data_IF_012215269380
#
_entry.id   IF_012215269380
#
_cell.length_a   1.000
_cell.length_b   1.000
_cell.length_c   1.000
_cell.angle_alpha   90.00
_cell.angle_beta   90.00
_cell.angle_gamma   90.00
#
_symmetry.space_group_name_H-M   'P 1'
#
loop_
_entity.id
_entity.type
_entity.pdbx_description
1 polymer ?
#
# COMPACT_ATOMS: atom_id res chain seq x y z
N UNK A 1 -18.44 2.31 -8.15
CA UNK A 1 -17.86 3.00 -6.85
C UNK A 1 -16.73 2.22 -6.80
N UNK A 2 -15.42 2.30 -6.59
CA UNK A 2 -14.78 2.77 -6.45
C UNK A 2 -14.47 2.08 -4.28
N UNK A 3 -13.65 1.11 -4.12
CA UNK A 3 -13.55 0.68 -3.03
C UNK A 3 -12.30 0.13 -2.29
N UNK A 4 -11.18 1.19 -1.62
CA UNK A 4 -10.10 1.24 -1.01
C UNK A 4 -10.09 0.49 0.21
N UNK A 5 -10.03 -0.28 0.37
CA UNK A 5 -9.98 -1.29 2.25
C UNK A 5 -8.54 -1.00 2.44
N UNK A 6 -8.88 -0.20 3.54
CA UNK A 6 -7.17 0.19 4.20
C UNK A 6 -6.95 -0.22 5.93
N UNK A 7 -5.98 -1.16 5.61
CA UNK A 7 -5.48 -2.09 6.66
C UNK A 7 -3.89 -0.89 7.43
N UNK A 8 -4.42 -0.70 8.36
CA UNK A 8 -3.35 0.18 8.98
C UNK A 8 -2.61 -0.18 10.83
N UNK A 9 -1.67 0.21 10.60
CA UNK A 9 -1.02 -0.54 12.46
C UNK A 9 0.17 -0.59 12.38
N UNK A 10 0.92 -0.45 13.49
CA UNK A 10 2.49 -0.43 13.80
C UNK A 10 2.76 -1.65 13.24
N UNK A 11 4.04 -1.42 12.82
CA UNK A 11 4.80 -2.47 12.20
C UNK A 11 5.14 -4.09 13.65
N UNK A 12 5.03 -5.30 12.66
CA UNK A 12 4.90 -6.12 13.87
C UNK A 12 3.54 -6.57 14.19
N UNK A 13 2.75 -5.96 14.02
CA UNK A 13 1.19 -6.11 14.78
C UNK A 13 0.68 -7.31 13.94
N UNK A 14 1.31 -7.68 12.57
CA UNK A 14 0.20 -8.56 11.79
C UNK A 14 -0.29 -8.17 10.64
N UNK A 15 -0.35 -7.06 10.68
CA UNK A 15 -1.04 -6.45 9.25
C UNK A 15 -1.38 -7.24 8.10
N UNK A 16 0.16 -6.90 7.50
CA UNK A 16 0.24 -8.01 6.48
C UNK A 16 -0.51 -9.65 6.31
N UNK A 17 0.12 -10.42 7.43
CA UNK A 17 -1.38 -11.18 7.04
C UNK A 17 -2.62 -11.28 7.36
N UNK A 18 -3.22 -10.35 7.93
CA UNK A 18 -4.36 -9.35 8.29
C UNK A 18 -5.45 -9.20 6.77
N UNK A 19 -3.92 -8.59 6.02
CA UNK A 19 -4.37 -8.21 4.76
C UNK A 19 -4.24 -8.81 2.92
N UNK A 20 -3.35 -10.00 3.56
CA UNK A 20 -3.56 -11.11 2.78
C UNK A 20 -4.71 -11.90 2.71
N UNK A 21 -4.77 -12.55 3.86
CA UNK A 21 -5.70 -13.47 3.98
C UNK A 21 -7.39 -13.09 3.60
N UNK A 22 -8.20 -11.38 3.83
CA UNK A 22 -9.20 -11.29 3.16
C UNK A 22 -8.91 -11.09 1.24
N UNK A 23 -7.97 -10.78 0.80
CA UNK A 23 -7.49 -9.97 -0.33
C UNK A 23 -7.61 -11.84 -1.69
N UNK A 24 -7.01 -12.99 -0.83
CA UNK A 24 -7.40 -13.94 -1.04
C UNK A 24 -8.75 -14.59 -1.38
N UNK A 25 -9.22 -14.53 -0.24
CA UNK A 25 -11.04 -14.67 -0.12
C UNK A 25 -11.94 -14.14 -0.71
N UNK A 26 -11.54 -12.70 -1.15
CA UNK A 26 -12.79 -12.62 -1.64
C UNK A 26 -12.34 -11.32 -2.89
N UNK A 27 -11.02 -12.29 -3.47
CA UNK A 27 -10.54 -11.94 -5.02
C UNK A 27 -10.08 -10.48 -4.84
N UNK A 28 -9.51 -9.99 -4.03
CA UNK A 28 -9.60 -8.50 -4.09
C UNK A 28 -7.53 -7.83 -4.32
N UNK A 29 -6.88 -7.70 -4.95
CA UNK A 29 -5.39 -7.39 -5.22
C UNK A 29 -5.09 -6.43 -3.54
N UNK A 30 -3.93 -6.84 -3.16
CA UNK A 30 -3.23 -5.98 -2.17
C UNK A 30 -2.00 -5.77 -2.41
N UNK A 31 -2.15 -4.26 -1.80
CA UNK A 31 -1.03 -3.64 -2.67
C UNK A 31 -0.11 -3.17 -1.14
N UNK A 32 0.87 -3.65 -0.74
CA UNK A 32 1.71 -3.17 -0.08
C UNK A 32 2.76 -2.05 -0.11
N UNK A 33 2.47 -1.21 0.90
CA UNK A 33 3.46 0.31 0.36
C UNK A 33 4.94 -0.50 0.57
N UNK A 34 4.97 -1.25 1.21
CA UNK A 34 6.94 -1.87 1.50
C UNK A 34 7.07 -2.61 0.05
N UNK A 35 6.24 -2.90 -1.01
CA UNK A 35 6.11 -3.19 -2.01
C UNK A 35 7.21 -2.02 -3.10
N UNK A 36 7.06 -1.08 -3.03
CA UNK A 36 7.03 0.03 -4.10
C UNK A 36 8.59 0.77 -3.30
N UNK A 37 8.51 0.88 -1.55
CA UNK A 37 9.27 1.80 -1.14
C UNK A 37 10.42 0.69 -1.28
N UNK A 38 10.86 -0.68 -0.69
CA UNK A 38 12.01 -1.57 -0.75
C UNK A 38 12.44 -1.77 -2.26
N UNK A 39 11.37 -2.11 -3.29
CA UNK A 39 11.54 -2.18 -4.48
C UNK A 39 13.30 -0.92 -5.24
N UNK A 40 12.88 0.32 -4.71
CA UNK A 40 13.69 1.44 -4.81
C UNK A 40 14.90 1.59 -4.19
N UNK A 41 14.51 1.10 -3.01
CA UNK A 41 15.78 1.09 -1.76
C UNK A 41 17.05 0.62 -1.52
N UNK A 42 17.53 -0.25 -2.52
CA UNK A 42 18.92 -0.30 -3.61
C UNK A 42 19.71 0.91 -4.30
N UNK A 43 18.36 1.89 -4.97
CA UNK A 43 19.16 3.03 -6.15
C UNK A 43 19.05 4.37 -5.12
N UNK A 44 18.50 4.25 -4.33
CA UNK A 44 17.75 5.16 -3.44
C UNK A 44 18.04 5.50 -2.04
N UNK A 45 19.53 5.81 -1.99
CA UNK A 45 19.38 5.84 -0.32
C UNK A 45 18.72 6.82 0.56
N UNK A 46 18.51 8.02 -0.10
CA UNK A 46 17.51 8.90 0.85
C UNK A 46 16.67 8.67 1.05
N UNK A 47 16.01 8.35 2.30
CA UNK A 47 14.61 8.09 3.26
C UNK A 47 13.60 9.10 2.46
N UNK A 48 13.54 10.43 2.70
CA UNK A 48 12.90 11.42 1.83
C UNK A 48 12.14 10.84 0.93
N UNK A 49 13.62 10.86 -0.31
CA UNK A 49 13.32 10.29 -1.52
C UNK A 49 12.42 8.97 -2.23
N UNK A 50 12.80 8.21 -1.37
CA UNK A 50 11.95 7.01 -1.30
C UNK A 50 10.29 7.33 -0.72
N UNK A 51 10.19 7.34 0.05
CA UNK A 51 9.14 7.91 0.97
C UNK A 51 8.20 8.84 -0.48
N UNK A 52 8.97 10.24 -0.93
CA UNK A 52 8.79 10.54 -2.45
C UNK A 52 7.92 10.23 -3.33
N UNK A 53 8.75 9.07 -3.52
CA UNK A 53 8.49 8.02 -4.85
C UNK A 53 7.63 7.07 -4.46
N UNK A 54 7.36 6.54 -3.24
CA UNK A 54 6.23 5.73 -2.95
C UNK A 54 5.27 6.66 -3.17
N UNK A 55 4.96 7.63 -2.71
CA UNK A 55 3.60 8.43 -2.25
C UNK A 55 3.31 8.60 -3.59
N UNK A 56 4.46 9.73 -4.32
CA UNK A 56 4.31 9.68 -5.88
C UNK A 56 3.48 8.51 -6.69
N UNK A 57 3.65 7.08 -6.80
CA UNK A 57 2.84 6.46 -7.37
C UNK A 57 1.90 5.99 -6.58
N UNK A 58 1.35 6.38 -5.22
CA UNK A 58 0.46 5.54 -4.55
C UNK A 58 -0.90 6.74 -4.82
N UNK A 59 -0.20 7.56 -4.89
CA UNK A 59 -1.48 8.47 -4.87
C UNK A 59 -1.80 8.45 -6.84
N UNK A 60 -1.11 7.90 -7.88
CA UNK A 60 -1.64 7.64 -9.11
C UNK A 60 -2.11 6.74 -9.43
N UNK A 61 -1.76 5.39 -8.70
CA UNK A 61 -2.16 4.15 -8.59
C UNK A 61 -3.74 4.60 -8.12
N UNK A 62 -4.26 4.65 -6.66
CA UNK A 62 -5.20 5.02 -6.33
C UNK A 62 -6.57 5.96 -7.33
N UNK A 63 -5.81 7.07 -7.34
CA UNK A 63 -6.70 7.91 -8.65
C UNK A 63 -7.07 6.66 -9.93
N UNK A 64 -6.04 6.27 -10.35
CA UNK A 64 -6.54 5.21 -11.06
C UNK A 64 -7.45 4.53 -10.79
N UNK A 65 -7.22 3.54 -9.62
CA UNK A 65 -8.38 2.82 -8.85
C UNK A 65 -9.69 3.12 -8.73
N UNK A 66 -9.62 4.64 -8.80
CA UNK A 66 -11.02 5.15 -8.05
C UNK A 66 -11.77 5.51 -9.87
N UNK A 67 -10.82 6.04 -11.08
CA UNK A 67 -11.73 6.24 -12.10
C UNK A 67 -11.86 4.89 -12.75
N UNK A 68 -11.37 3.57 -12.37
CA UNK A 68 -11.64 2.45 -12.88
C UNK A 68 -12.92 1.93 -11.75
N UNK A 69 -13.30 2.77 -10.95
CA UNK A 69 -14.22 1.66 -9.98
C UNK A 69 -13.84 0.68 -9.22
N UNK A 70 -12.90 0.10 -9.62
CA UNK A 70 -12.20 -1.00 -9.02
C UNK A 70 -11.66 -1.13 -7.25
N UNK A 71 -11.62 -2.51 -6.59
CA UNK A 71 -11.93 -2.51 -5.30
C UNK A 71 -10.69 -2.90 -5.09
N UNK A 72 -9.56 -2.61 -4.29
CA UNK A 72 -8.06 -3.06 -3.78
C UNK A 72 -8.13 -3.23 -1.88
N UNK A 73 -7.49 -4.10 -1.58
CA UNK A 73 -6.77 -3.77 -0.33
C UNK A 73 -5.26 -3.16 -0.72
N UNK A 74 -5.55 -1.80 0.42
CA UNK A 74 -4.17 -1.44 0.51
C UNK A 74 -3.28 -1.64 1.86
N UNK A 75 -2.38 -2.03 2.20
CA UNK A 75 -1.38 -2.31 3.32
C UNK A 75 -0.58 -0.78 3.34
N UNK A 76 -1.13 -0.08 4.84
CA UNK A 76 -0.03 0.90 4.84
C UNK A 76 0.62 1.05 6.41
N UNK A 77 1.97 0.95 6.55
CA UNK A 77 2.21 1.65 7.99
C UNK A 77 1.72 2.46 8.78
N UNK A 78 1.36 2.14 10.28
CA UNK A 78 1.03 3.57 10.76
C UNK A 78 2.05 3.91 11.55
N UNK A 79 2.40 5.22 11.11
CA UNK A 79 3.48 5.94 11.17
C UNK A 79 2.89 7.08 12.23
N UNK A 80 3.45 6.55 13.54
CA UNK A 80 2.60 7.73 14.93
C UNK A 80 3.80 8.99 15.26
N UNK A 81 4.64 9.45 14.40
CA UNK A 81 5.45 10.32 14.55
C UNK A 81 5.03 12.34 13.41
#
# INVERSE_FOLDING_TARGET
MSKIILFRGVSGAGKSTLSNEPGKRINIPVLHKDDIYDSVAGFVTEHGLRNKICFDFLYRFLQTVIDSSAAIILDYGLNLD
#
